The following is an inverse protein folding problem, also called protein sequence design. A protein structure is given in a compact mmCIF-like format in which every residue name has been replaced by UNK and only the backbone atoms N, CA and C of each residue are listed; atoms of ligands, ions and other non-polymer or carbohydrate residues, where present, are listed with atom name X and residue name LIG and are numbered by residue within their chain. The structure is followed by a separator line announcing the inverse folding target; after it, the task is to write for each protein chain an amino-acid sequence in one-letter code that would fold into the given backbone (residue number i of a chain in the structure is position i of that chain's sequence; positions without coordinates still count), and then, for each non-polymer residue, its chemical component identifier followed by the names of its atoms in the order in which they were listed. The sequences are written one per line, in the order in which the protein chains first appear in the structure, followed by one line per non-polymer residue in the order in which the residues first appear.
data_IF_248474309379
#
_entry.id   IF_248474309379
#
_cell.length_a   1.000
_cell.length_b   1.000
_cell.length_c   1.000
_cell.angle_alpha   90.00
_cell.angle_beta   90.00
_cell.angle_gamma   90.00
#
_symmetry.space_group_name_H-M   'P 1'
#
loop_
_entity.id
_entity.type
_entity.pdbx_description
1 polymer ?
#
# COMPACT_ATOMS: atom_id res chain seq x y z
N UNK A 1 11.28 -29.44 19.85
CA UNK A 1 9.59 -29.19 19.51
C UNK A 1 9.98 -27.65 19.78
N UNK A 2 10.89 -27.04 19.05
CA UNK A 2 10.56 -25.38 19.35
C UNK A 2 9.27 -25.01 18.96
N UNK A 3 8.54 -24.70 19.88
CA UNK A 3 7.21 -23.61 20.05
C UNK A 3 7.55 -22.31 18.94
N UNK A 4 7.42 -22.39 18.07
CA UNK A 4 6.99 -20.54 17.01
C UNK A 4 6.27 -20.32 17.69
N UNK A 5 6.52 -19.00 18.43
CA UNK A 5 5.56 -18.01 18.87
C UNK A 5 5.18 -17.41 17.60
N UNK A 6 4.16 -17.87 16.92
CA UNK A 6 3.56 -17.23 15.88
C UNK A 6 3.36 -15.75 16.29
N UNK A 7 4.35 -15.05 15.48
CA UNK A 7 3.81 -13.26 15.52
C UNK A 7 2.53 -13.54 15.31
N UNK A 8 1.58 -12.55 16.15
CA UNK A 8 0.06 -12.66 15.69
C UNK A 8 0.12 -11.24 14.73
N UNK A 9 0.03 -12.26 13.92
CA UNK A 9 -0.72 -10.60 12.32
C UNK A 9 -1.77 -10.40 13.05
N UNK A 10 -2.18 -8.94 12.49
CA UNK A 10 -3.01 -8.26 12.63
C UNK A 10 -4.02 -8.16 11.47
N UNK A 11 -3.18 -8.72 10.11
CA UNK A 11 -4.13 -8.61 8.65
C UNK A 11 -3.50 -9.82 8.11
N UNK A 12 -4.23 -10.79 7.79
CA UNK A 12 -4.61 -11.90 7.20
C UNK A 12 -3.68 -11.49 5.52
N UNK A 13 -2.33 -11.81 5.11
CA UNK A 13 -1.67 -11.00 3.84
C UNK A 13 -2.51 -11.74 2.82
N UNK A 14 -3.18 -12.71 2.48
CA UNK A 14 -4.32 -13.28 1.07
C UNK A 14 -5.77 -12.90 1.98
N UNK A 15 -5.99 -12.98 2.82
CA UNK A 15 -7.57 -12.42 2.89
C UNK A 15 -8.18 -10.63 3.11
N UNK A 16 -6.86 -10.10 3.51
CA UNK A 16 -7.14 -8.70 3.95
C UNK A 16 -6.70 -8.08 2.68
N UNK A 17 -7.23 -7.78 1.67
CA UNK A 17 -6.58 -7.71 0.26
C UNK A 17 -6.38 -6.10 0.24
N UNK A 18 -6.85 -5.55 0.79
CA UNK A 18 -6.90 -3.79 1.21
C UNK A 18 -6.11 -3.25 1.76
N UNK A 19 -5.30 -3.87 2.65
CA UNK A 19 -3.72 -3.56 3.27
C UNK A 19 -2.72 -4.47 3.24
N UNK A 20 -1.55 -4.01 3.63
CA UNK A 20 -0.46 -4.82 3.07
C UNK A 20 0.75 -4.41 4.12
N UNK A 21 1.58 -4.87 4.87
CA UNK A 21 2.67 -5.08 5.43
C UNK A 21 3.60 -3.96 4.33
N UNK A 22 3.86 -2.73 4.85
CA UNK A 22 4.73 -2.10 4.21
C UNK A 22 5.88 -2.54 3.35
N UNK A 23 6.68 -3.91 4.27
CA UNK A 23 7.81 -4.27 3.96
C UNK A 23 7.74 -5.10 2.88
N UNK A 24 6.46 -5.15 2.64
CA UNK A 24 6.38 -6.51 1.56
C UNK A 24 6.65 -5.66 0.10
N UNK A 25 6.08 -4.73 -0.06
CA UNK A 25 6.47 -3.84 -1.38
C UNK A 25 7.81 -3.44 -1.84
N UNK A 26 8.40 -2.85 -0.21
CA UNK A 26 9.88 -2.56 -0.61
C UNK A 26 11.06 -4.17 -0.47
N UNK A 27 10.25 -4.96 -0.22
CA UNK A 27 10.81 -6.96 -0.71
C UNK A 27 10.95 -6.96 -1.94
N UNK A 28 9.63 -6.93 -2.31
CA UNK A 28 9.03 -7.08 -3.93
C UNK A 28 10.29 -5.86 -4.70
N UNK A 29 10.40 -4.61 -4.79
CA UNK A 29 11.28 -3.82 -4.84
C UNK A 29 12.74 -4.17 -4.54
N UNK A 30 13.28 -4.81 -4.28
CA UNK A 30 14.73 -5.26 -3.89
C UNK A 30 14.65 -6.41 -4.86
N UNK A 31 13.38 -7.20 -5.42
CA UNK A 31 14.23 -8.46 -5.94
C UNK A 31 14.17 -7.51 -7.40
N UNK A 32 13.20 -6.73 -7.96
CA UNK A 32 12.86 -6.08 -8.80
C UNK A 32 14.02 -5.38 -9.14
N UNK A 33 14.79 -4.39 -7.96
CA UNK A 33 16.33 -3.91 -8.74
C UNK A 33 17.36 -4.63 -8.53
N UNK A 34 17.37 -5.64 -8.42
CA UNK A 34 18.27 -6.83 -8.49
C UNK A 34 18.34 -7.31 -9.40
N UNK A 35 17.34 -7.89 -9.94
CA UNK A 35 17.18 -8.29 -11.71
C UNK A 35 17.01 -7.63 -12.92
N UNK A 36 16.99 -6.18 -12.83
CA UNK A 36 16.96 -5.17 -13.33
C UNK A 36 17.89 -4.72 -14.05
N UNK A 37 18.99 -4.96 -12.56
CA UNK A 37 20.07 -4.25 -12.63
C UNK A 37 21.53 -5.06 -13.44
N UNK A 38 21.20 -6.37 -13.48
CA UNK A 38 21.53 -7.49 -13.82
C UNK A 38 21.11 -7.57 -15.17
N UNK A 39 19.73 -7.71 -15.46
CA UNK A 39 19.93 -7.25 -16.74
C UNK A 39 20.21 -5.88 -17.59
N UNK A 40 19.86 -5.42 -17.33
CA UNK A 40 20.74 -3.95 -17.79
C UNK A 40 22.29 -4.07 -17.78
N UNK A 41 23.00 -4.45 -17.19
CA UNK A 41 24.50 -4.21 -16.73
C UNK A 41 25.06 -5.70 -17.82
N UNK A 42 24.25 -6.94 -17.78
CA UNK A 42 24.73 -7.71 -18.54
C UNK A 42 24.00 -8.22 -19.82
N UNK A 43 23.42 -7.20 -20.30
CA UNK A 43 22.32 -6.98 -21.25
C UNK A 43 21.45 -8.16 -21.35
N UNK A 44 21.37 -9.17 -20.65
CA UNK A 44 20.07 -10.07 -20.52
C UNK A 44 18.54 -9.53 -20.91
N UNK A 45 18.17 -8.83 -21.31
CA UNK A 45 16.92 -8.39 -21.33
C UNK A 45 15.75 -9.26 -20.92
N UNK A 46 16.13 -10.47 -21.29
CA UNK A 46 15.08 -11.40 -21.05
C UNK A 46 14.38 -11.06 -19.22
N UNK A 47 15.40 -10.80 -18.58
CA UNK A 47 15.02 -10.85 -17.20
C UNK A 47 14.51 -9.38 -16.99
N UNK A 48 14.16 -8.60 -17.97
CA UNK A 48 12.92 -7.67 -17.99
C UNK A 48 11.35 -8.25 -18.13
N UNK A 49 11.59 -9.69 -19.04
CA UNK A 49 10.39 -9.69 -19.30
C UNK A 49 9.94 -10.86 -18.62
N UNK A 50 10.55 -11.38 -17.73
CA UNK A 50 10.55 -12.51 -16.75
C UNK A 50 9.91 -11.42 -15.58
N UNK A 51 10.77 -9.98 -14.98
CA UNK A 51 9.63 -9.29 -14.02
C UNK A 51 8.50 -8.59 -14.53
N UNK A 52 8.44 -8.55 -16.05
CA UNK A 52 7.20 -7.81 -16.64
C UNK A 52 6.41 -8.61 -16.33
N UNK A 53 6.41 -10.00 -16.85
CA UNK A 53 5.22 -11.05 -16.18
C UNK A 53 5.37 -11.46 -14.73
N UNK A 54 6.32 -11.19 -13.98
CA UNK A 54 6.08 -11.73 -12.80
C UNK A 54 4.63 -10.29 -11.84
N UNK A 55 4.94 -9.24 -12.47
CA UNK A 55 4.21 -8.27 -11.73
C UNK A 55 3.05 -8.53 -12.71
N UNK A 56 2.72 -8.67 -13.96
CA UNK A 56 1.50 -8.73 -14.22
C UNK A 56 0.55 -10.11 -13.65
N UNK A 57 1.40 -11.04 -13.79
CA UNK A 57 0.83 -12.51 -12.58
C UNK A 57 0.42 -11.95 -11.12
N UNK A 58 1.16 -11.09 -10.21
CA UNK A 58 0.96 -10.81 -8.82
C UNK A 58 -0.46 -9.69 -8.80
N UNK A 59 -0.21 -9.01 -10.12
CA UNK A 59 -1.28 -7.76 -10.86
C UNK A 59 -2.70 -8.24 -10.69
N UNK A 60 -2.83 -9.51 -11.90
CA UNK A 60 -3.80 -10.35 -12.32
C UNK A 60 -4.74 -11.26 -11.28
N UNK A 61 -4.01 -12.05 -10.50
CA UNK A 61 -4.74 -12.83 -9.76
C UNK A 61 -4.01 -12.70 -8.21
N UNK A 62 -3.58 -12.10 -7.96
CA UNK A 62 -3.18 -11.36 -6.43
C UNK A 62 -2.10 -11.90 -6.18
N UNK A 63 -1.40 -11.22 -4.99
CA UNK A 63 -0.50 -11.31 -4.10
C UNK A 63 0.40 -12.68 -3.51
N UNK A 64 -0.83 -13.77 -4.04
CA UNK A 64 -0.51 -14.89 -3.87
C UNK A 64 0.08 -15.84 -4.90
N UNK A 65 0.60 -15.33 -6.05
CA UNK A 65 0.95 -15.68 -7.34
C UNK A 65 2.24 -14.52 -7.73
N UNK A 66 2.72 -13.07 -6.68
CA UNK A 66 3.46 -12.82 -6.35
C UNK A 66 5.06 -13.47 -5.85
N UNK A 67 5.77 -14.35 -6.30
CA UNK A 67 6.47 -15.10 -5.90
C UNK A 67 7.41 -14.30 -4.70
N UNK A 68 7.89 -13.27 -5.09
CA UNK A 68 8.62 -12.03 -3.98
C UNK A 68 7.80 -12.18 -3.23
N UNK A 69 6.53 -11.81 -3.13
CA UNK A 69 5.48 -11.13 -1.99
C UNK A 69 5.28 -12.76 -1.12
N UNK A 70 4.70 -13.99 -1.97
CA UNK A 70 4.67 -14.98 -1.58
C UNK A 70 5.92 -15.09 -0.33
N UNK A 71 7.23 -15.16 -0.68
CA UNK A 71 8.71 -15.23 0.24
C UNK A 71 8.46 -14.39 1.23
N UNK A 72 7.99 -13.40 0.56
CA UNK A 72 8.44 -12.18 2.28
C UNK A 72 7.19 -12.83 3.14
N UNK A 73 5.59 -13.28 2.79
CA UNK A 73 4.60 -13.07 3.76
C UNK A 73 4.83 -14.72 4.48
N UNK A 74 5.80 -15.80 3.59
CA UNK A 74 5.82 -17.37 4.54
C UNK A 74 6.97 -17.55 5.03
N UNK A 75 8.09 -16.96 4.68
CA UNK A 75 9.28 -17.07 5.12
C UNK A 75 9.42 -16.05 5.77
N UNK A 76 10.08 -14.97 5.76
CA UNK A 76 10.80 -13.55 5.90
C UNK A 76 9.49 -12.67 7.31
N UNK A 77 8.42 -12.29 7.09
CA UNK A 77 7.37 -11.85 7.59
C UNK A 77 7.44 -13.01 9.06
N UNK A 78 6.97 -13.89 8.92
CA UNK A 78 7.04 -14.51 10.43
C UNK A 78 8.88 -14.11 11.63
N UNK A 79 9.42 -14.21 11.05
CA UNK A 79 10.86 -14.21 11.49
C UNK A 79 11.04 -12.89 12.45
N UNK A 80 10.59 -11.78 11.18
CA UNK A 80 11.01 -10.25 11.57
C UNK A 80 9.45 -9.40 12.38
N UNK A 81 9.00 -10.12 12.50
CA UNK A 81 7.19 -9.64 12.29
C UNK A 81 6.24 -8.77 11.41
N UNK A 82 5.51 -8.65 12.17
CA UNK A 82 4.34 -7.62 11.03
C UNK A 82 4.74 -6.16 11.24
N UNK A 83 5.15 -5.58 9.94
CA UNK A 83 5.57 -3.95 10.17
C UNK A 83 3.99 -3.47 9.72
N UNK A 84 4.35 -1.62 9.82
CA UNK A 84 3.31 -1.06 9.63
C UNK A 84 2.38 -1.38 8.56
N UNK A 85 0.86 -1.20 9.06
CA UNK A 85 0.05 -1.42 7.50
C UNK A 85 0.10 -0.33 6.72
N UNK A 86 -0.01 -0.59 5.67
CA UNK A 86 -0.39 0.63 4.67
C UNK A 86 -1.13 0.22 3.21
N UNK A 87 -2.23 0.99 3.06
CA UNK A 87 -3.09 0.48 1.57
C UNK A 87 -2.36 0.02 0.81
N UNK A 88 -2.93 -0.93 0.25
CA UNK A 88 -2.63 -1.70 -0.65
C UNK A 88 -2.88 -0.83 -2.19
N UNK A 89 -3.57 -0.20 -2.76
CA UNK A 89 -3.54 0.14 -3.70
C UNK A 89 -2.69 1.39 -4.82
N UNK A 90 -2.08 1.65 -3.34
CA UNK A 90 -0.84 2.56 -3.91
C UNK A 90 0.28 1.65 -4.46
N UNK A 91 0.84 0.55 -3.66
CA UNK A 91 1.79 -0.32 -3.82
C UNK A 91 1.36 -1.07 -5.28
N UNK A 92 0.18 -1.50 -5.23
CA UNK A 92 -0.06 -1.80 -6.64
C UNK A 92 -0.36 -1.31 -7.97
N UNK A 93 -0.75 0.12 -7.75
CA UNK A 93 -0.48 1.48 -9.03
C UNK A 93 0.82 1.17 -8.94
N UNK A 94 2.19 1.38 -8.28
CA UNK A 94 3.40 1.53 -8.55
C UNK A 94 3.74 0.45 -9.20
N UNK A 95 3.31 -1.20 -9.45
CA UNK A 95 3.57 -2.41 -9.84
C UNK A 95 3.07 -2.22 -11.04
N UNK A 96 2.03 -1.39 -11.19
CA UNK A 96 0.99 -1.09 -13.20
C UNK A 96 2.15 -0.24 -13.60
N UNK A 97 2.29 0.75 -12.92
CA UNK A 97 3.79 1.18 -13.53
C UNK A 97 4.81 0.51 -14.15
N UNK A 98 5.73 0.26 -13.31
CA UNK A 98 6.51 -1.06 -13.14
C UNK A 98 6.34 -2.27 -14.48
N UNK A 99 5.12 -2.50 -14.28
CA UNK A 99 4.93 -3.50 -15.28
C UNK A 99 4.60 -3.14 -16.79
N UNK A 100 4.24 -1.57 -17.04
CA UNK A 100 3.96 -1.12 -18.46
C UNK A 100 5.63 -0.41 -18.91
N UNK A 101 6.15 -0.18 -17.53
CA UNK A 101 7.94 0.10 -18.17
C UNK A 101 8.34 -1.47 -18.60
N UNK A 102 8.44 -2.12 -17.88
CA UNK A 102 8.98 -3.40 -18.44
C UNK A 102 8.54 -4.15 -19.47
N UNK A 103 7.17 -4.13 -19.88
CA UNK A 103 7.02 -4.64 -21.16
C UNK A 103 7.05 -3.38 -22.07
N UNK A 104 7.60 -2.36 -22.39
CA UNK A 104 7.53 -1.76 -22.84
C UNK A 104 9.08 -1.89 -22.56
N UNK A 105 9.83 -2.31 -22.66
CA UNK A 105 11.04 -2.60 -22.29
C UNK A 105 11.51 -3.09 -23.67
N UNK A 106 10.96 -4.92 -22.68
CA UNK A 106 11.20 -6.17 -23.80
C UNK A 106 10.58 -5.53 -24.95
N UNK A 107 8.94 -4.97 -25.09
CA UNK A 107 8.95 -4.97 -26.90
C UNK A 107 9.66 -4.10 -27.74
N UNK A 108 10.93 -2.75 -26.92
CA UNK A 108 11.67 -2.35 -27.55
C UNK A 108 12.95 -3.08 -28.10
N UNK A 109 13.45 -4.44 -27.45
CA UNK A 109 14.25 -4.89 -27.25
C UNK A 109 13.88 -5.57 -28.44
N UNK A 110 12.54 -6.34 -28.14
CA UNK A 110 12.20 -7.50 -29.15
C UNK A 110 12.28 -6.76 -30.74
N UNK A 111 12.35 -5.62 -31.03
CA UNK A 111 11.55 -4.82 -31.99
C UNK A 111 13.34 -4.61 -32.80
N UNK A 112 14.19 -4.36 -31.69
CA UNK A 112 15.32 -4.04 -32.22
C UNK A 112 16.21 -2.73 -31.43
N UNK A 113 15.18 -1.92 -30.75
CA UNK A 113 15.08 -1.02 -30.48
C UNK A 113 16.22 -0.66 -28.85
N UNK A 114 17.38 -1.75 -28.94
CA UNK A 114 18.19 -1.72 -28.14
C UNK A 114 18.25 -1.11 -26.67
N UNK A 115 19.11 0.27 -27.48
CA UNK A 115 18.95 1.43 -26.64
C UNK A 115 18.12 1.82 -25.82
N UNK A 116 17.01 1.95 -26.20
CA UNK A 116 15.59 2.42 -25.93
C UNK A 116 14.68 1.67 -24.84
N UNK A 117 15.39 0.37 -24.94
CA UNK A 117 14.93 -0.97 -24.07
C UNK A 117 15.54 -0.70 -22.87
N UNK A 118 17.18 -0.32 -23.16
CA UNK A 118 18.06 -0.41 -22.13
C UNK A 118 17.71 0.58 -21.38
N UNK A 119 17.61 1.90 -21.67
CA UNK A 119 17.24 3.08 -20.49
C UNK A 119 16.00 2.47 -20.28
N UNK A 120 14.81 2.19 -20.47
CA UNK A 120 13.41 1.49 -19.77
C UNK A 120 14.43 0.67 -18.88
N UNK A 121 14.87 -0.18 -18.95
CA UNK A 121 15.50 -1.26 -18.06
C UNK A 121 16.40 0.17 -16.78
N UNK A 122 16.86 0.95 -17.53
CA UNK A 122 18.01 1.35 -16.56
C UNK A 122 17.15 2.35 -15.43
N UNK A 123 15.67 2.87 -15.85
CA UNK A 123 14.86 3.52 -15.00
C UNK A 123 14.28 2.71 -14.48
N UNK A 124 13.37 1.66 -14.69
CA UNK A 124 12.67 0.66 -13.57
C UNK A 124 14.49 0.18 -12.65
N UNK A 125 15.30 0.05 -12.85
CA UNK A 125 16.40 -0.57 -12.09
C UNK A 125 16.93 0.68 -10.83
N UNK A 126 16.80 1.96 -11.31
CA UNK A 126 17.26 3.22 -10.40
C UNK A 126 15.87 3.42 -9.72
N UNK A 127 14.96 3.21 -10.22
CA UNK A 127 13.25 3.81 -9.00
C UNK A 127 13.40 2.33 -7.92
N UNK A 128 13.39 1.11 -8.59
CA UNK A 128 13.63 -0.19 -7.94
C UNK A 128 14.94 0.19 -6.93
N UNK A 129 15.30 0.55 -7.12
CA UNK A 129 16.46 0.27 -5.95
C UNK A 129 16.29 1.83 -5.10
N UNK A 130 16.43 2.52 -5.60
CA UNK A 130 15.69 3.70 -4.63
C UNK A 130 14.67 3.68 -3.80
N UNK A 131 13.43 2.64 -3.93
CA UNK A 131 12.56 2.02 -3.08
C UNK A 131 13.13 1.39 -2.35
N UNK A 132 14.16 0.09 -2.93
CA UNK A 132 14.97 -0.57 -1.90
C UNK A 132 15.65 0.13 -0.66
N UNK A 133 16.61 0.79 -0.86
CA UNK A 133 17.33 1.37 0.03
C UNK A 133 16.74 2.68 1.17
N UNK A 134 15.92 3.46 0.22
CA UNK A 134 15.69 4.35 1.05
C UNK A 134 14.14 4.13 1.74
N UNK A 135 13.91 3.12 1.23
CA UNK A 135 11.85 3.05 1.09
C UNK A 135 10.86 3.87 0.39
N UNK A 136 11.77 4.97 0.12
CA UNK A 136 10.85 5.87 -0.96
C UNK A 136 10.36 5.41 -2.38
N UNK A 137 9.00 4.77 -2.86
CA UNK A 137 8.55 4.28 -3.70
C UNK A 137 7.71 5.41 -4.56
N UNK A 138 8.48 6.20 -5.63
CA UNK A 138 8.07 6.97 -6.57
C UNK A 138 6.60 7.16 -7.23
N UNK A 139 6.05 5.72 -7.56
CA UNK A 139 4.94 5.10 -7.75
C UNK A 139 3.80 5.30 -6.67
N UNK A 140 4.09 4.66 -5.59
CA UNK A 140 3.38 5.30 -4.18
C UNK A 140 2.75 6.61 -3.71
N UNK A 141 3.76 7.28 -4.05
CA UNK A 141 3.75 9.13 -4.06
C UNK A 141 2.72 9.75 -4.94
N UNK A 142 3.11 9.22 -6.04
CA UNK A 142 2.33 9.40 -7.45
C UNK A 142 1.21 9.13 -7.19
N UNK A 143 0.64 7.64 -6.92
CA UNK A 143 -0.71 7.35 -6.14
C UNK A 143 -1.51 8.09 -5.24
N UNK A 144 -1.14 8.86 -4.62
CA UNK A 144 -0.98 9.30 -3.18
C UNK A 144 -1.49 10.92 -3.48
N UNK A 145 -0.17 11.56 -4.57
CA UNK A 145 -1.09 12.57 -5.36
C UNK A 145 -1.97 13.13 -6.11
N UNK A 146 -2.19 11.74 -7.11
CA UNK A 146 -3.76 11.72 -7.67
C UNK A 146 -4.52 11.29 -6.89
N UNK A 147 -4.56 10.49 -6.11
CA UNK A 147 -5.75 10.60 -5.33
C UNK A 147 -6.42 11.50 -4.34
N UNK A 148 -5.22 12.51 -3.86
CA UNK A 148 -5.89 14.05 -3.68
C UNK A 148 -6.40 14.48 -4.80
N UNK A 149 -5.50 14.75 -5.70
CA UNK A 149 -6.17 15.99 -7.13
C UNK A 149 -7.70 14.86 -7.87
N UNK A 150 -7.86 13.67 -7.65
CA UNK A 150 -8.78 13.08 -7.83
C UNK A 150 -10.23 13.60 -6.99
N UNK A 151 -9.82 14.12 -6.11
CA UNK A 151 -11.35 14.58 -4.95
C UNK A 151 -11.13 13.19 -4.00
N UNK A 152 -10.40 12.50 -4.05
CA UNK A 152 -10.88 11.19 -2.55
C UNK A 152 -10.17 11.87 -1.52
N UNK A 153 -10.89 13.08 -1.51
CA UNK A 153 -10.90 14.08 0.13
C UNK A 153 -12.13 13.37 0.95
N UNK A 154 -11.69 13.50 2.26
CA UNK A 154 -13.04 13.18 2.78
C UNK A 154 -13.78 14.52 2.25
N UNK A 155 -14.85 14.23 2.15
CA UNK A 155 -15.97 14.99 2.12
C UNK A 155 -16.17 16.03 3.57
N UNK A 156 -15.75 17.62 3.33
CA UNK A 156 -15.56 17.89 4.71
C UNK A 156 -17.11 17.99 5.07
N UNK A 157 -17.23 17.13 6.05
CA UNK A 157 -18.73 16.92 6.88
C UNK A 157 -18.46 17.56 7.78
N UNK A 158 -18.70 19.09 8.07
CA UNK A 158 -18.05 19.95 9.49
C UNK A 158 -18.65 19.20 10.61
N UNK A 159 -19.90 18.25 10.51
CA UNK A 159 -20.85 17.62 11.91
C UNK A 159 -21.06 16.49 11.98
N UNK A 160 -20.60 15.54 12.46
CA UNK A 160 -21.94 14.47 12.94
C UNK A 160 -22.85 14.35 14.06
N UNK A 161 -23.63 14.46 14.01
CA UNK A 161 -24.93 14.35 15.19
C UNK A 161 -24.58 13.16 15.61
N UNK A 162 -24.33 13.31 17.46
CA UNK A 162 -23.56 12.56 18.03
C UNK A 162 -24.88 11.50 17.93
N UNK A 163 -25.66 11.35 17.91
CA UNK A 163 -27.18 10.96 18.69
C UNK A 163 -27.32 9.31 17.69
N UNK A 164 -26.57 9.50 16.35
CA UNK A 164 -26.61 8.50 15.37
C UNK A 164 -25.26 7.37 15.69
N UNK A 165 -24.28 7.95 17.20
CA UNK A 165 -23.37 7.05 17.34
C UNK A 165 -23.90 6.48 18.57
N UNK A 166 -25.16 6.74 19.28
CA UNK A 166 -25.52 6.49 20.63
C UNK A 166 -24.78 7.08 21.67
N UNK A 167 -24.08 8.28 21.48
CA UNK A 167 -23.34 8.86 22.02
C UNK A 167 -23.64 10.46 22.81
N UNK A 168 -23.65 10.55 24.19
CA UNK A 168 -23.87 11.75 24.74
C UNK A 168 -22.90 12.31 25.73
N UNK A 169 -22.06 13.31 24.96
CA UNK A 169 -21.03 13.37 25.20
C UNK A 169 -21.01 15.00 26.49
N UNK A 170 -20.67 15.30 27.60
CA UNK A 170 -20.56 16.77 28.27
C UNK A 170 -19.49 17.77 27.67
N UNK A 171 -19.04 17.44 26.40
CA UNK A 171 -18.08 18.66 26.09
C UNK A 171 -17.71 18.14 24.37
N UNK A 172 -16.67 18.91 23.86
CA UNK A 172 -16.41 18.82 22.28
C UNK A 172 -16.27 17.85 21.79
N UNK A 173 -16.35 17.03 21.06
CA UNK A 173 -15.79 15.36 20.98
C UNK A 173 -15.23 15.66 19.19
N UNK A 174 -14.29 14.67 18.85
CA UNK A 174 -14.08 14.58 17.77
C UNK A 174 -14.41 12.80 17.15
N UNK A 175 -15.17 13.18 15.83
CA UNK A 175 -15.57 11.55 15.62
C UNK A 175 -14.19 11.40 14.29
N UNK A 176 -13.78 9.98 15.01
CA UNK A 176 -12.70 9.59 14.10
C UNK A 176 -13.32 8.34 13.14
N UNK A 177 -13.44 8.15 12.01
CA UNK A 177 -14.13 7.48 11.27
C UNK A 177 -12.14 6.39 10.78
N UNK A 178 -12.67 5.40 11.87
CA UNK A 178 -11.30 4.59 11.36
C UNK A 178 -11.79 3.20 10.07
N UNK A 179 -10.55 2.23 10.27
CA UNK A 179 -10.72 1.33 10.36
C UNK A 179 -9.19 0.03 11.06
N UNK A 180 -9.65 -1.19 11.70
CA UNK A 180 -8.67 -1.59 12.50
C UNK A 180 -7.39 -1.87 12.04
N UNK A 181 -7.53 -2.04 10.57
CA UNK A 181 -6.10 -2.11 9.99
C UNK A 181 -5.17 -1.15 9.12
N UNK A 182 -6.12 -0.04 9.59
CA UNK A 182 -5.59 1.53 8.99
C UNK A 182 -4.88 2.07 9.82
N UNK A 183 -3.26 2.17 9.38
CA UNK A 183 -1.99 2.91 10.08
C UNK A 183 -2.37 3.89 10.23
N UNK A 184 -2.55 4.74 9.32
CA UNK A 184 -2.60 6.24 9.32
C UNK A 184 -3.87 6.81 10.15
N UNK A 185 -4.98 5.48 10.52
CA UNK A 185 -5.79 6.08 11.55
C UNK A 185 -5.75 6.39 13.05
N UNK A 186 -4.48 4.91 12.90
CA UNK A 186 -3.81 4.60 14.20
C UNK A 186 -2.82 5.81 14.66
N UNK A 187 -2.15 6.46 13.96
CA UNK A 187 -1.40 7.70 14.12
C UNK A 187 -1.94 9.05 13.98
N UNK A 188 -3.17 9.02 13.55
CA UNK A 188 -3.93 10.02 13.97
C UNK A 188 -4.73 10.19 14.73
N UNK A 189 -5.79 9.26 15.46
CA UNK A 189 -5.61 8.78 17.03
C UNK A 189 -4.98 8.76 17.99
N UNK A 190 -3.82 8.41 17.42
CA UNK A 190 -2.20 8.81 18.95
C UNK A 190 -2.08 10.49 18.85
N UNK A 191 -2.46 11.13 18.19
CA UNK A 191 -1.84 12.45 17.36
C UNK A 191 -3.02 13.27 18.59
N UNK A 192 -4.50 12.88 18.10
CA UNK A 192 -5.45 13.29 18.84
C UNK A 192 -5.74 12.92 19.95
N UNK A 193 -5.45 12.16 20.92
CA UNK A 193 -5.40 11.73 22.21
C UNK A 193 -4.02 12.73 22.76
N UNK A 194 -3.12 12.62 21.83
CA UNK A 194 -1.64 13.23 22.73
C UNK A 194 -2.04 14.84 22.98
N UNK A 195 -2.98 15.65 21.75
CA UNK A 195 -3.92 16.69 21.82
C UNK A 195 -4.69 17.00 23.03
N UNK A 196 -4.87 15.85 23.42
CA UNK A 196 -6.16 15.67 24.56
C UNK A 196 -7.84 16.08 24.40
N UNK A 197 -8.14 15.40 22.61
CA UNK A 197 -9.11 15.53 22.13
C UNK A 197 -10.11 13.99 22.43
N UNK A 198 -11.33 14.13 23.01
CA UNK A 198 -12.57 13.65 23.03
C UNK A 198 -12.53 12.99 22.02
N UNK A 199 -11.65 11.08 21.33
CA UNK A 199 -12.29 10.71 20.11
C UNK A 199 -12.86 10.05 20.40
N UNK A 200 -14.05 9.66 19.24
CA UNK A 200 -15.00 8.68 19.04
C UNK A 200 -15.01 8.03 18.13
N UNK A 201 -14.67 6.45 18.08
CA UNK A 201 -13.93 5.93 16.75
C UNK A 201 -15.52 5.32 16.26
N UNK A 202 -15.32 5.76 14.97
CA UNK A 202 -16.37 4.74 14.21
C UNK A 202 -15.76 3.75 13.19
N UNK A 203 -15.82 2.56 13.25
CA UNK A 203 -15.17 1.77 12.60
C UNK A 203 -15.90 1.74 11.31
N UNK A 204 -15.97 1.55 10.18
CA UNK A 204 -16.64 1.65 8.91
C UNK A 204 -16.50 0.08 8.24
N UNK A 205 -15.93 -0.80 8.55
CA UNK A 205 -16.47 -2.06 8.68
C UNK A 205 -17.41 -2.46 9.58
N UNK A 206 -17.55 -2.25 11.14
CA UNK A 206 -18.48 -2.40 11.42
C UNK A 206 -19.88 -1.55 11.54
N UNK A 207 -19.71 -0.57 11.24
CA UNK A 207 -20.54 0.47 10.52
C UNK A 207 -20.29 0.89 9.67
N UNK A 208 -21.27 0.19 8.44
CA UNK A 208 -21.27 0.52 7.00
C UNK A 208 -22.21 1.27 6.25
N UNK A 209 -22.97 1.27 7.38
CA UNK A 209 -24.25 2.26 6.99
C UNK A 209 -24.00 3.95 7.89
N UNK A 210 -23.27 4.09 8.78
CA UNK A 210 -23.08 5.53 9.12
C UNK A 210 -21.68 5.96 8.15
N UNK A 211 -20.95 5.01 7.51
CA UNK A 211 -19.75 5.52 6.11
C UNK A 211 -20.61 5.88 4.91
N UNK A 212 -21.50 5.09 5.06
CA UNK A 212 -22.48 5.53 3.64
C UNK A 212 -23.39 7.03 3.91
N UNK A 213 -24.22 7.39 5.06
CA UNK A 213 -25.07 8.49 5.47
C UNK A 213 -24.38 9.67 5.64
N UNK A 214 -23.10 9.72 6.24
CA UNK A 214 -22.15 10.10 6.03
C UNK A 214 -20.87 10.76 4.88
N UNK A 215 -21.39 9.75 3.58
CA UNK A 215 -20.46 9.99 2.43
C UNK A 215 -18.85 9.67 2.76
N UNK A 216 -18.19 9.15 3.75
CA UNK A 216 -16.98 8.59 3.83
C UNK A 216 -16.47 7.80 3.02
N UNK A 217 -15.91 7.87 2.18
CA UNK A 217 -15.02 6.79 1.45
C UNK A 217 -13.73 6.47 1.46
N UNK A 218 -13.08 7.50 2.47
CA UNK A 218 -11.72 7.05 2.86
C UNK A 218 -11.07 7.17 4.50
N UNK A 219 -10.78 6.25 5.07
CA UNK A 219 -9.88 6.42 6.12
C UNK A 219 -8.28 7.13 6.35
N UNK A 220 -8.22 7.40 7.50
CA UNK A 220 -9.11 8.07 7.97
C UNK A 220 -9.58 9.47 7.96
N UNK A 221 -11.07 9.34 8.78
CA UNK A 221 -11.94 11.04 8.20
C UNK A 221 -11.85 11.01 9.88
N UNK A 222 -11.75 12.91 10.24
CA UNK A 222 -11.05 13.04 11.17
C UNK A 222 -12.83 14.62 11.22
N UNK A 223 -13.79 14.00 12.23
CA UNK A 223 -15.24 15.08 11.69
C UNK A 223 -15.05 15.68 13.42
N UNK A 224 -15.95 16.99 13.32
CA UNK A 224 -16.38 17.22 14.47
C UNK A 224 -17.81 16.48 14.98
N UNK A 225 -18.09 15.95 16.60
CA UNK A 225 -19.56 15.61 16.50
C UNK A 225 -19.90 16.93 17.45
N UNK A 226 -21.28 17.14 16.83
CA UNK A 226 -22.43 17.94 17.44
C UNK A 226 -23.59 17.17 17.79
#
# INVERSE_FOLDING_TARGET
MSTSTIALRTADPFRDLAVIDARAPRFNQTVVALLAVVATVTGWWGLLTVLAVQLTVGLLFGRQYCLPCLFYFVVVQPKVGEGPLEDARAPRFANIIGAVCLWSATLLYAAGFERAGWWLGLLVAALASLAAVTGLCVGCELYRVIAKLKGIEAKDIDRVDLKDLGVSPTGPVTVLFTHPLCSDCHETEAKLEAQGATVVKVDVAKRPELARKYGIALVPTVVRGV
#
